data_IF_355625862060
#
_entry.id   IF_355625862060
#
_cell.length_a   1.000
_cell.length_b   1.000
_cell.length_c   1.000
_cell.angle_alpha   90.00
_cell.angle_beta   90.00
_cell.angle_gamma   90.00
#
_symmetry.space_group_name_H-M   'P 1'
#
loop_
_entity.id
_entity.type
_entity.pdbx_description
1 polymer ?
#
# COMPACT_ATOMS: atom_id res chain seq x y z
N UNK A 1 -11.62 18.15 -51.68
CA UNK A 1 -10.77 17.14 -50.48
C UNK A 1 -9.98 17.59 -49.59
N UNK A 2 -10.78 18.54 -49.03
CA UNK A 2 -10.32 19.39 -47.69
C UNK A 2 -10.63 19.12 -46.24
N UNK A 3 -11.83 18.47 -46.51
CA UNK A 3 -12.55 18.11 -45.05
C UNK A 3 -12.31 16.90 -44.42
N UNK A 4 -11.40 16.01 -44.55
CA UNK A 4 -11.46 14.74 -44.15
C UNK A 4 -10.30 14.95 -42.72
N UNK A 5 -9.13 15.64 -43.15
CA UNK A 5 -8.23 15.76 -42.04
C UNK A 5 -8.52 15.90 -40.64
N UNK A 6 -9.67 17.44 -40.79
CA UNK A 6 -9.75 17.72 -39.00
C UNK A 6 -10.32 16.30 -37.75
N UNK A 7 -10.72 15.44 -38.59
CA UNK A 7 -11.80 14.47 -37.74
C UNK A 7 -10.69 13.72 -36.77
N UNK A 8 -9.57 13.70 -37.11
CA UNK A 8 -8.64 12.51 -36.62
C UNK A 8 -7.68 13.28 -35.17
N UNK A 9 -8.27 14.85 -35.12
CA UNK A 9 -7.72 15.13 -34.02
C UNK A 9 -8.31 15.41 -32.42
N UNK A 10 -8.88 14.43 -32.45
CA UNK A 10 -9.91 14.49 -31.63
C UNK A 10 -10.26 13.60 -30.97
N UNK A 11 -8.88 12.35 -30.85
CA UNK A 11 -9.54 11.15 -30.19
C UNK A 11 -9.07 12.22 -28.61
N UNK A 12 -9.90 12.11 -27.27
CA UNK A 12 -8.88 11.59 -26.51
C UNK A 12 -8.44 10.64 -25.61
N UNK A 13 -7.34 11.30 -25.23
CA UNK A 13 -6.28 10.06 -24.93
C UNK A 13 -6.94 10.00 -23.70
N UNK A 14 -8.14 9.06 -23.55
CA UNK A 14 -8.59 9.13 -21.90
C UNK A 14 -7.52 7.77 -21.49
N UNK A 15 -6.38 8.06 -21.15
CA UNK A 15 -5.84 7.39 -20.39
C UNK A 15 -6.66 7.15 -19.04
N UNK A 16 -7.35 5.73 -18.32
CA UNK A 16 -7.55 5.43 -17.46
C UNK A 16 -6.86 5.09 -16.89
N UNK A 17 -6.37 5.93 -16.15
CA UNK A 17 -5.52 5.44 -14.91
C UNK A 17 -6.13 4.27 -13.95
N UNK A 18 -5.81 3.23 -14.37
CA UNK A 18 -6.35 2.14 -13.53
C UNK A 18 -6.41 2.25 -12.39
N UNK A 19 -7.20 2.49 -11.38
CA UNK A 19 -6.46 2.26 -9.32
C UNK A 19 -5.90 1.66 -9.67
N UNK A 20 -4.98 1.07 -9.01
CA UNK A 20 -3.97 0.48 -8.45
C UNK A 20 -4.54 -0.73 -7.83
N UNK A 21 -4.47 -2.07 -8.54
CA UNK A 21 -5.19 -2.88 -7.92
C UNK A 21 -4.42 -3.42 -6.53
N UNK A 22 -5.56 -4.04 -6.15
CA UNK A 22 -5.10 -4.94 -4.63
C UNK A 22 -3.63 -5.86 -4.64
N UNK A 23 -3.47 -6.36 -5.67
CA UNK A 23 -2.02 -6.58 -5.80
C UNK A 23 -1.15 -5.65 -5.95
N UNK A 24 -1.16 -4.82 -6.61
CA UNK A 24 -0.27 -3.33 -6.53
C UNK A 24 0.15 -2.83 -5.66
N UNK A 25 -1.22 -2.32 -4.69
CA UNK A 25 -1.11 -1.88 -2.90
C UNK A 25 -0.35 -2.27 -2.45
N UNK A 26 -0.23 -3.77 -2.44
CA UNK A 26 0.03 -4.60 -1.55
C UNK A 26 1.67 -5.03 -1.55
N UNK A 27 2.15 -5.02 -3.29
CA UNK A 27 3.76 -3.99 -3.45
C UNK A 27 3.90 -2.89 -2.83
N UNK A 28 3.43 -2.34 -3.31
CA UNK A 28 4.04 -0.80 -2.68
C UNK A 28 3.99 -0.67 -1.55
N UNK A 29 2.78 -1.30 -0.33
CA UNK A 29 3.21 -1.35 1.47
C UNK A 29 4.16 -2.23 0.98
N UNK A 30 5.27 -3.58 0.90
CA UNK A 30 5.97 -4.34 1.27
C UNK A 30 7.01 -3.37 0.65
N UNK A 31 7.42 -2.86 -0.30
CA UNK A 31 8.73 -1.86 -0.71
C UNK A 31 8.47 -0.89 0.10
N UNK A 32 7.41 -0.19 0.35
CA UNK A 32 7.82 1.17 1.58
C UNK A 32 7.73 0.84 2.99
N UNK A 33 7.67 -0.81 3.27
CA UNK A 33 8.23 -0.88 4.68
C UNK A 33 9.85 -1.47 4.59
N UNK A 34 10.60 -1.59 3.44
CA UNK A 34 11.49 -2.51 3.32
C UNK A 34 12.69 -0.86 3.57
N UNK A 35 14.12 -0.92 4.51
CA UNK A 35 14.90 -0.23 5.00
C UNK A 35 15.84 -1.04 5.03
N UNK A 36 17.07 -0.27 5.58
CA UNK A 36 18.39 -0.86 5.93
C UNK A 36 18.35 -0.18 7.46
N UNK A 37 19.52 -0.88 8.17
CA UNK A 37 19.44 -0.71 9.70
C UNK A 37 19.79 0.61 10.27
N UNK A 38 19.18 0.63 10.70
CA UNK A 38 19.32 2.49 11.74
C UNK A 38 18.11 3.64 10.77
N UNK A 39 17.15 3.02 9.92
CA UNK A 39 16.67 3.45 9.08
C UNK A 39 15.25 3.38 9.35
N UNK A 40 13.76 3.89 9.01
CA UNK A 40 12.82 3.72 8.86
C UNK A 40 12.43 3.27 7.62
N UNK A 41 10.87 3.13 7.07
CA UNK A 41 10.57 2.69 6.06
C UNK A 41 9.95 3.89 5.55
N UNK A 42 9.53 4.08 4.47
CA UNK A 42 8.78 5.31 3.12
C UNK A 42 7.55 5.42 4.05
N UNK A 43 7.75 6.41 5.00
CA UNK A 43 6.09 6.83 5.66
C UNK A 43 5.48 7.42 4.63
N UNK A 44 5.90 8.12 3.74
CA UNK A 44 5.06 8.62 2.97
C UNK A 44 3.97 8.40 1.85
N UNK A 45 4.70 7.21 1.18
CA UNK A 45 4.57 5.96 0.34
C UNK A 45 3.30 5.38 1.12
N UNK A 46 3.85 4.50 2.47
CA UNK A 46 2.82 4.14 3.19
C UNK A 46 1.31 5.23 3.18
N UNK A 47 1.40 6.44 3.55
CA UNK A 47 0.62 7.29 3.57
C UNK A 47 -0.38 6.82 2.37
N UNK A 48 -0.15 6.90 1.27
CA UNK A 48 -1.28 7.09 0.00
C UNK A 48 -1.61 5.48 -0.26
N UNK A 49 -1.94 5.24 0.85
CA UNK A 49 -2.16 3.28 0.37
C UNK A 49 -3.72 3.16 1.41
N UNK A 50 -3.42 3.96 2.71
CA UNK A 50 -4.36 3.61 3.60
C UNK A 50 -5.74 5.20 3.35
N UNK A 51 -6.72 4.17 3.76
CA UNK A 51 -7.61 5.71 3.99
C UNK A 51 -7.79 5.78 5.13
N UNK A 52 -8.04 7.42 5.77
CA UNK A 52 -7.51 8.29 6.99
C UNK A 52 -8.35 7.33 8.28
N UNK A 53 -9.23 6.90 8.16
CA UNK A 53 -9.95 6.13 8.75
C UNK A 53 -9.66 4.84 9.18
N UNK A 54 -8.46 4.57 8.52
CA UNK A 54 -7.72 2.52 8.63
C UNK A 54 -7.65 2.46 9.68
N UNK A 55 -8.29 1.33 10.26
CA UNK A 55 -7.21 0.79 11.36
C UNK A 55 -6.30 -1.02 10.92
N UNK A 56 -5.17 -0.52 11.89
CA UNK A 56 -4.04 -2.10 11.51
C UNK A 56 -4.28 -2.60 12.41
N UNK A 57 -4.70 -4.27 12.10
CA UNK A 57 -4.52 -5.24 13.49
C UNK A 57 -3.12 -5.86 12.54
N UNK A 58 -2.75 -6.22 13.71
CA UNK A 58 -1.29 -7.18 14.20
C UNK A 58 -1.46 -8.54 15.39
N UNK A 59 -1.22 -9.68 14.59
CA UNK A 59 -0.75 -10.40 15.92
C UNK A 59 0.61 -10.71 16.12
N UNK A 60 0.85 -11.17 17.19
CA UNK A 60 2.48 -11.56 16.92
C UNK A 60 2.69 -12.66 19.01
N UNK A 61 3.50 -13.73 18.67
CA UNK A 61 3.57 -14.37 19.81
C UNK A 61 5.22 -13.67 20.55
N UNK A 62 4.97 -13.29 21.70
CA UNK A 62 5.84 -12.64 22.57
C UNK A 62 5.66 -13.52 24.17
N UNK A 63 6.88 -14.10 24.39
CA UNK A 63 7.26 -14.93 25.55
C UNK A 63 6.28 -16.08 25.18
N UNK A 64 6.02 -16.72 24.28
CA UNK A 64 5.39 -18.11 24.15
C UNK A 64 3.49 -17.82 24.03
N UNK A 65 2.76 -16.69 24.44
CA UNK A 65 1.79 -15.96 24.43
C UNK A 65 1.31 -14.90 23.21
N UNK A 66 0.55 -15.21 22.53
CA UNK A 66 -0.53 -14.30 21.61
C UNK A 66 -0.53 -13.32 21.89
N UNK A 67 -0.06 -12.09 21.08
CA UNK A 67 -0.43 -10.60 22.00
C UNK A 67 -0.98 -10.12 20.13
N UNK A 68 -2.33 -9.42 20.44
CA UNK A 68 -2.84 -8.75 19.47
C UNK A 68 -2.57 -7.09 19.86
N UNK A 69 -2.41 -6.80 18.65
CA UNK A 69 -2.68 -5.27 18.43
C UNK A 69 -3.45 -4.42 17.34
N UNK A 70 -3.92 -3.61 17.51
CA UNK A 70 -5.13 -3.07 16.52
C UNK A 70 -4.66 -1.00 17.41
N UNK A 71 -4.22 -0.94 15.69
CA UNK A 71 -4.15 0.49 16.00
C UNK A 71 -4.88 1.84 14.79
N UNK A 72 -4.25 2.81 14.46
CA UNK A 72 -5.18 3.44 13.81
C UNK A 72 -3.93 3.72 12.56
N UNK A 73 -4.36 3.47 11.20
CA UNK A 73 -3.30 3.73 10.32
C UNK A 73 -2.32 4.90 10.06
N UNK A 74 -2.20 6.68 11.19
CA UNK A 74 -1.97 7.39 11.30
C UNK A 74 -0.60 6.71 12.54
N UNK A 75 -0.89 6.02 13.40
CA UNK A 75 -0.17 5.45 14.15
C UNK A 75 0.81 4.76 13.54
N UNK A 76 0.52 3.60 12.77
CA UNK A 76 0.76 2.92 11.71
C UNK A 76 2.18 3.46 10.85
N UNK A 77 1.65 4.54 10.41
CA UNK A 77 2.36 5.32 9.66
C UNK A 77 4.16 6.12 10.34
N UNK A 78 3.45 6.87 11.19
CA UNK A 78 4.57 7.05 12.03
C UNK A 78 5.45 5.82 12.58
N UNK A 79 5.00 4.80 12.97
CA UNK A 79 5.84 3.83 13.58
C UNK A 79 6.51 3.08 12.28
N UNK A 80 6.65 3.48 11.00
CA UNK A 80 6.87 2.62 9.98
C UNK A 80 8.12 3.83 9.82
N UNK A 81 8.00 5.25 9.72
CA UNK A 81 9.33 6.05 9.56
C UNK A 81 9.88 6.38 10.48
N UNK A 82 9.76 5.57 11.64
CA UNK A 82 10.73 5.93 12.80
C UNK A 82 11.70 4.83 12.54
N UNK A 83 12.79 5.22 12.64
CA UNK A 83 14.41 4.37 12.54
C UNK A 83 14.41 2.94 13.08
N UNK A 84 14.75 2.40 12.78
CA UNK A 84 14.96 0.60 13.46
C UNK A 84 16.34 0.12 13.17
N UNK A 85 17.21 -0.52 14.17
CA UNK A 85 18.49 -0.84 14.66
C UNK A 85 18.64 -2.15 13.35
N UNK A 86 17.56 -3.25 13.79
CA UNK A 86 17.15 -3.73 12.70
C UNK A 86 17.15 -3.46 11.16
N UNK A 87 17.44 -3.80 10.02
CA UNK A 87 17.15 -3.88 8.49
C UNK A 87 16.01 -4.63 8.32
N UNK A 88 14.91 -4.83 7.20
CA UNK A 88 14.23 -5.10 7.07
C UNK A 88 13.96 -4.93 5.78
N UNK A 89 14.39 -6.23 4.82
CA UNK A 89 14.17 -5.89 3.57
C UNK A 89 13.24 -6.60 2.84
N UNK A 90 12.38 -6.51 2.31
CA UNK A 90 11.21 -7.61 1.95
C UNK A 90 12.27 -8.35 1.11
N UNK A 91 11.62 -9.84 0.88
CA UNK A 91 12.37 -10.49 0.18
C UNK A 91 11.24 -11.58 0.17
N UNK A 92 10.17 -11.36 -0.70
CA UNK A 92 8.95 -11.88 -0.58
C UNK A 92 8.63 -13.45 -1.54
N UNK A 93 8.38 -13.71 -1.55
CA UNK A 93 8.48 -15.57 -2.12
C UNK A 93 7.30 -15.41 -2.70
N UNK A 94 6.14 -15.52 -2.32
CA UNK A 94 4.62 -15.77 -2.51
C UNK A 94 4.22 -15.31 -1.63
N UNK A 95 3.14 -14.44 -2.60
CA UNK A 95 2.19 -13.54 -2.67
C UNK A 95 0.29 -14.14 -2.61
N UNK A 96 -0.40 -14.14 -1.80
CA UNK A 96 -1.68 -14.52 -1.83
C UNK A 96 -2.43 -13.21 -1.67
N UNK A 97 -3.07 -12.49 -2.24
CA UNK A 97 -4.70 -11.56 -2.63
C UNK A 97 -5.72 -12.20 -2.38
N UNK A 98 -6.26 -12.17 -0.98
CA UNK A 98 -7.66 -12.58 -1.44
C UNK A 98 -8.59 -11.43 -1.26
N UNK A 99 -9.82 -11.28 -2.40
CA UNK A 99 -10.71 -10.66 -2.62
C UNK A 99 -12.02 -11.21 -1.65
N UNK A 100 -12.10 -10.53 -0.55
CA UNK A 100 -13.17 -10.99 0.26
C UNK A 100 -14.39 -9.88 -0.50
N UNK A 101 -14.93 -10.14 -1.32
CA UNK A 101 -16.23 -9.33 -1.74
C UNK A 101 -17.26 -8.97 -0.58
N UNK A 102 -17.13 -7.69 -0.79
CA UNK A 102 -18.39 -7.11 0.83
C UNK A 102 -18.19 -7.11 1.95
N UNK A 103 -17.17 -6.58 2.43
CA UNK A 103 -16.75 -5.75 3.88
C UNK A 103 -16.88 -4.52 4.15
N UNK A 104 -17.14 -3.59 3.12
CA UNK A 104 -17.28 -2.01 3.30
C UNK A 104 -18.56 -1.69 1.62
N UNK A 105 -19.27 -1.62 3.07
CA UNK A 105 -20.57 -0.64 2.25
C UNK A 105 -20.24 0.52 3.65
N UNK A 106 -19.91 1.70 3.28
CA UNK A 106 -19.81 2.77 4.44
C UNK A 106 -21.25 3.86 4.02
#
# INVERSE_FOLDING_TARGET
MKIAILLFALAPMVAFASAPSPEAAASDLWRSLSHGPGQGGDGAAVRGLFHADAMVYGGRYKEGAPVFSAQKASEFMESVATPRENAFYECEVTREVRRYDRFATV
#
